data_IF_982786923471
#
_entry.id   IF_982786923471
#
_cell.length_a   1.000
_cell.length_b   1.000
_cell.length_c   1.000
_cell.angle_alpha   90.00
_cell.angle_beta   90.00
_cell.angle_gamma   90.00
#
_symmetry.space_group_name_H-M   'P 1'
#
loop_
_entity.id
_entity.type
_entity.pdbx_description
1 polymer ?
#
# COMPACT_ATOMS: atom_id res chain seq x y z
N UNK A 1 11.18 7.28 -2.45
CA UNK A 1 12.49 7.35 -3.15
C UNK A 1 12.48 7.60 -4.71
N UNK A 2 13.47 8.32 -4.42
CA UNK A 2 13.29 8.55 -6.31
C UNK A 2 14.43 7.03 -6.53
N UNK A 3 13.59 5.98 -6.90
CA UNK A 3 14.58 5.35 -7.61
C UNK A 3 13.92 4.91 -9.36
N UNK A 4 15.51 4.85 -10.66
CA UNK A 4 15.00 4.81 -11.51
C UNK A 4 14.17 4.02 -12.28
N UNK A 5 13.53 4.32 -13.27
CA UNK A 5 11.94 3.19 -13.93
C UNK A 5 12.69 1.67 -13.59
N UNK A 6 13.64 1.60 -13.94
CA UNK A 6 14.03 0.24 -13.45
C UNK A 6 14.06 -0.33 -12.47
N UNK A 7 14.43 0.13 -11.42
CA UNK A 7 14.38 -0.21 -9.72
C UNK A 7 13.09 0.05 -9.50
N UNK A 8 12.41 0.86 -9.99
CA UNK A 8 10.69 0.61 -9.82
C UNK A 8 10.02 -0.73 -10.57
N UNK A 9 10.31 -1.01 -11.49
CA UNK A 9 9.93 -2.52 -11.99
C UNK A 9 10.67 -3.72 -11.45
N UNK A 10 11.90 -3.70 -11.47
CA UNK A 10 12.63 -4.23 -10.45
C UNK A 10 11.87 -4.61 -9.13
N UNK A 11 11.60 -3.85 -8.35
CA UNK A 11 11.11 -3.78 -7.23
C UNK A 11 9.12 -4.30 -7.14
N UNK A 12 8.87 -3.76 -8.32
CA UNK A 12 7.62 -4.11 -8.53
C UNK A 12 7.03 -5.91 -8.78
N UNK A 13 8.23 -6.25 -9.80
CA UNK A 13 8.27 -7.79 -9.93
C UNK A 13 8.83 -8.65 -8.23
N UNK A 14 9.71 -8.01 -7.92
CA UNK A 14 9.95 -8.78 -6.74
C UNK A 14 8.82 -9.11 -5.42
N UNK A 15 8.63 -7.79 -5.29
CA UNK A 15 7.42 -7.40 -4.13
C UNK A 15 5.94 -8.32 -4.71
N UNK A 16 5.96 -7.96 -6.33
CA UNK A 16 4.27 -9.00 -6.33
C UNK A 16 4.66 -10.99 -6.44
N UNK A 17 6.09 -11.56 -6.50
CA UNK A 17 6.41 -12.56 -6.26
C UNK A 17 6.38 -12.80 -4.76
N UNK A 18 6.90 -11.76 -4.36
CA UNK A 18 6.87 -11.85 -2.42
C UNK A 18 5.25 -12.11 -2.05
N UNK A 19 4.84 -11.42 -2.51
CA UNK A 19 3.20 -10.66 -2.27
C UNK A 19 2.34 -12.22 -2.49
N UNK A 20 2.25 -12.74 -3.98
CA UNK A 20 2.37 -14.18 -4.17
C UNK A 20 2.03 -15.19 -2.99
N UNK A 21 3.36 -14.99 -2.63
CA UNK A 21 4.26 -16.27 -1.61
C UNK A 21 3.48 -16.08 -0.63
N UNK A 22 3.34 -14.67 0.29
CA UNK A 22 2.90 -14.63 1.56
C UNK A 22 1.90 -14.82 1.19
N UNK A 23 0.72 -14.23 0.27
CA UNK A 23 -0.62 -14.95 0.48
C UNK A 23 -1.44 -16.28 0.55
N UNK A 24 0.07 -17.25 -0.28
CA UNK A 24 -0.02 -18.65 -0.48
C UNK A 24 0.08 -19.13 0.97
N UNK A 25 1.07 -18.55 1.93
CA UNK A 25 1.41 -18.82 3.42
C UNK A 25 0.41 -18.68 4.04
N UNK A 26 -0.54 -17.59 4.25
CA UNK A 26 -1.11 -16.98 4.45
C UNK A 26 -3.04 -17.89 5.00
N UNK A 27 -2.15 -18.63 6.30
CA UNK A 27 -3.68 -20.00 6.40
C UNK A 27 -4.60 -19.70 6.94
N UNK A 28 -4.75 -18.18 7.78
CA UNK A 28 -5.97 -17.57 7.99
C UNK A 28 -6.47 -16.31 7.57
N UNK A 29 -7.99 -16.37 7.83
CA UNK A 29 -8.11 -14.68 7.00
C UNK A 29 -7.80 -13.61 7.56
N UNK A 30 -7.53 -13.81 8.94
CA UNK A 30 -6.91 -12.54 9.51
C UNK A 30 -5.65 -11.69 9.06
N UNK A 31 -4.98 -12.89 8.52
CA UNK A 31 -3.73 -12.60 8.12
C UNK A 31 -3.01 -12.28 6.76
N UNK A 32 -4.13 -12.52 5.95
CA UNK A 32 -4.94 -12.05 4.72
C UNK A 32 -4.36 -10.65 4.13
N UNK A 33 -4.55 -9.88 5.11
CA UNK A 33 -4.18 -8.44 4.69
C UNK A 33 -2.97 -7.94 5.21
N UNK A 34 -2.33 -8.58 5.91
CA UNK A 34 -1.45 -8.13 5.88
C UNK A 34 -0.16 -8.75 4.84
N UNK A 35 -0.57 -9.92 4.62
CA UNK A 35 -0.03 -11.21 3.67
C UNK A 35 -0.44 -10.33 1.92
N UNK A 36 -0.88 -9.57 1.79
CA UNK A 36 -1.52 -8.84 0.73
C UNK A 36 -0.35 -7.73 0.80
N UNK A 37 0.07 -6.86 1.72
CA UNK A 37 1.27 -5.67 1.70
C UNK A 37 2.00 -5.56 0.55
N UNK A 38 2.63 -7.03 0.33
CA UNK A 38 3.54 -6.84 -0.77
C UNK A 38 3.17 -6.86 -2.20
N UNK A 39 2.16 -7.59 -2.05
CA UNK A 39 1.56 -7.13 -3.90
C UNK A 39 1.00 -6.14 -3.72
N UNK A 40 0.44 -5.40 -2.88
CA UNK A 40 0.19 -3.82 -2.98
C UNK A 40 0.87 -2.51 -3.36
N UNK A 41 2.21 -3.01 -2.71
CA UNK A 41 3.31 -2.21 -2.85
C UNK A 41 4.11 -2.58 -4.26
N UNK A 42 3.92 -3.80 -4.72
CA UNK A 42 4.48 -4.26 -6.12
C UNK A 42 3.66 -3.54 -7.09
N UNK A 43 2.55 -3.15 -6.80
CA UNK A 43 1.59 -2.71 -7.82
C UNK A 43 1.68 -0.77 -7.54
N UNK A 44 2.06 -0.49 -6.67
CA UNK A 44 2.22 0.75 -6.51
C UNK A 44 3.88 1.25 -6.89
N UNK A 45 4.60 0.23 -6.70
CA UNK A 45 5.84 0.09 -7.85
C UNK A 45 6.15 0.36 -8.89
N UNK A 46 4.88 -0.65 -9.73
CA UNK A 46 4.69 -0.56 -11.10
C UNK A 46 4.23 0.97 -11.57
N UNK A 47 3.00 1.68 -10.92
CA UNK A 47 2.68 2.92 -11.47
C UNK A 47 3.51 3.80 -11.31
N UNK A 48 4.42 3.55 -10.03
CA UNK A 48 5.87 4.86 -10.16
C UNK A 48 7.17 4.24 -11.22
N UNK A 49 7.00 3.37 -11.75
CA UNK A 49 7.90 3.01 -13.09
C UNK A 49 6.87 3.35 -13.69
N UNK A 50 5.78 3.75 -14.42
CA UNK A 50 5.50 4.67 -15.21
C UNK A 50 5.22 5.55 -15.42
N UNK A 51 5.38 6.33 -14.06
CA UNK A 51 5.36 7.50 -13.86
C UNK A 51 6.97 8.37 -14.48
N UNK A 52 8.37 7.57 -14.30
CA UNK A 52 8.89 7.41 -14.69
C UNK A 52 9.40 8.16 -16.75
N UNK A 53 8.24 6.19 -17.19
CA UNK A 53 8.48 6.33 -18.30
C UNK A 53 7.74 7.38 -19.14
N UNK A 54 6.55 7.63 -18.38
CA UNK A 54 5.35 8.67 -18.99
C UNK A 54 5.84 10.01 -18.81
N UNK A 55 7.15 10.68 -18.82
CA UNK A 55 7.50 11.90 -19.10
C UNK A 55 7.26 12.72 -20.46
N UNK A 56 7.45 11.72 -21.63
CA UNK A 56 7.19 12.54 -22.61
C UNK A 56 5.24 12.73 -23.07
N UNK A 57 4.55 12.07 -22.42
CA UNK A 57 3.51 11.97 -22.38
C UNK A 57 2.58 12.61 -21.47
N UNK A 58 2.21 13.89 -21.77
CA UNK A 58 1.67 14.54 -20.39
C UNK A 58 0.31 13.47 -19.58
N UNK A 59 -0.96 13.14 -20.51
CA UNK A 59 -2.16 12.51 -19.90
C UNK A 59 -1.67 11.26 -19.15
N UNK A 60 -0.80 10.72 -19.74
CA UNK A 60 0.15 9.26 -19.33
C UNK A 60 0.79 10.00 -17.52
N UNK A 61 1.68 10.38 -17.76
CA UNK A 61 2.47 10.94 -16.52
C UNK A 61 1.32 11.71 -15.33
N UNK A 62 0.34 12.25 -15.88
CA UNK A 62 -0.65 12.63 -14.52
C UNK A 62 -1.28 11.86 -14.35
N UNK A 63 -1.80 11.28 -15.08
CA UNK A 63 -3.21 9.36 -14.66
C UNK A 63 -2.49 8.73 -13.61
N UNK A 64 -0.96 8.44 -14.28
CA UNK A 64 0.18 7.46 -13.45
C UNK A 64 0.59 8.48 -11.76
N UNK A 65 0.27 9.27 -11.70
CA UNK A 65 1.14 10.59 -10.79
C UNK A 65 -0.59 10.45 -9.94
N UNK A 66 -1.10 10.49 -10.57
CA UNK A 66 -2.95 10.35 -9.58
C UNK A 66 -3.10 9.47 -9.03
N UNK A 67 -2.73 7.93 -9.74
CA UNK A 67 -2.55 6.31 -9.17
C UNK A 67 -2.10 6.57 -7.70
N UNK A 68 -0.72 6.93 -8.38
CA UNK A 68 0.46 6.92 -7.35
C UNK A 68 0.11 7.54 -5.73
N UNK A 69 0.18 8.87 -6.16
CA UNK A 69 -1.07 9.49 -4.95
C UNK A 69 -1.94 9.06 -4.39
N UNK A 70 -3.15 8.45 -5.00
CA UNK A 70 -3.95 7.56 -4.32
C UNK A 70 -3.40 6.57 -3.41
N UNK A 71 -2.52 5.91 -4.28
CA UNK A 71 -1.48 4.45 -3.23
C UNK A 71 -1.79 5.45 -1.83
N UNK A 72 -1.12 6.52 -1.83
CA UNK A 72 -0.43 7.07 -0.74
C UNK A 72 -1.35 7.73 0.37
N UNK A 73 -2.01 8.74 -0.21
CA UNK A 73 -3.43 9.09 0.64
C UNK A 73 -4.51 8.84 0.57
N UNK A 74 -4.82 7.52 0.24
CA UNK A 74 -6.18 6.61 0.85
C UNK A 74 -5.72 5.33 0.62
N UNK A 75 -5.50 4.43 -0.53
CA UNK A 75 -5.24 3.02 -0.17
C UNK A 75 -4.45 2.90 1.35
N UNK A 76 -3.11 3.55 1.44
CA UNK A 76 -2.69 3.42 2.74
C UNK A 76 -2.97 3.67 4.32
N UNK A 77 -3.26 4.81 4.07
CA UNK A 77 -3.74 4.90 5.49
C UNK A 77 -5.05 4.07 6.16
N UNK A 78 -6.00 4.21 5.00
CA UNK A 78 -7.42 3.09 5.24
C UNK A 78 -6.49 1.36 5.48
N UNK A 79 -5.77 0.93 4.41
CA UNK A 79 -5.28 -0.27 4.44
C UNK A 79 -4.37 -0.62 5.86
N UNK A 80 -3.45 -0.22 6.14
CA UNK A 80 -2.87 -0.62 7.00
C UNK A 80 -3.91 -0.82 8.69
N UNK A 81 -4.38 0.31 8.76
CA UNK A 81 -4.84 0.10 10.51
C UNK A 81 -6.15 -1.00 9.70
N UNK A 82 -6.53 -1.90 8.84
CA UNK A 82 -7.54 -2.81 8.53
C UNK A 82 -6.10 -4.11 8.79
N UNK A 83 -5.39 -3.78 7.98
CA UNK A 83 -4.46 -4.88 8.26
C UNK A 83 -4.13 -5.23 9.89
N UNK A 84 -3.76 -3.93 10.65
CA UNK A 84 -2.89 -4.43 11.73
C UNK A 84 -4.63 -4.70 12.78
N UNK A 85 -5.42 -4.26 12.51
CA UNK A 85 -7.08 -4.71 13.23
C UNK A 85 -7.16 -5.86 13.04
N UNK A 86 -6.85 -6.93 11.92
CA UNK A 86 -7.00 -7.82 11.48
C UNK A 86 -6.30 -8.84 12.07
N UNK A 87 -5.14 -8.37 12.06
CA UNK A 87 -3.96 -9.82 12.83
C UNK A 87 -4.52 -9.82 14.82
N UNK A 88 -4.74 -8.32 15.20
CA UNK A 88 -4.90 -8.19 16.57
C UNK A 88 -6.12 -8.91 17.55
N UNK A 89 -5.91 -9.96 18.13
CA UNK A 89 -6.99 -10.55 18.97
C UNK A 89 -7.74 -9.75 19.63
N UNK A 90 -8.89 -10.18 19.92
CA UNK A 90 -10.11 -9.02 20.74
C UNK A 90 -9.72 -8.64 21.81
N UNK A 91 -8.92 -7.60 22.10
CA UNK A 91 -8.86 -6.76 23.15
C UNK A 91 -8.65 -5.51 23.52
N UNK A 92 -8.59 -4.61 24.91
CA UNK A 92 -7.90 -3.57 25.27
C UNK A 92 -6.99 -3.15 23.97
N UNK A 93 -5.95 -3.37 23.70
CA UNK A 93 -4.86 -3.12 22.55
C UNK A 93 -5.18 -3.30 21.40
N UNK A 94 -6.50 -3.87 20.77
CA UNK A 94 -7.22 -3.75 19.31
C UNK A 94 -8.41 -2.07 19.56
N UNK A 95 -8.60 -1.96 20.62
CA UNK A 95 -9.24 -1.08 21.12
C UNK A 95 -8.80 0.57 20.57
N UNK A 96 -7.15 0.54 21.21
CA UNK A 96 -6.28 1.18 21.56
C UNK A 96 -5.76 1.66 20.09
N UNK A 97 -5.59 0.75 19.10
CA UNK A 97 -5.43 1.00 18.16
C UNK A 97 -6.12 1.45 17.36
N UNK A 98 -7.38 1.04 16.96
CA UNK A 98 -8.69 2.09 16.46
C UNK A 98 -8.69 3.44 17.22
N UNK A 99 -8.63 3.72 18.38
CA UNK A 99 -9.30 4.98 18.44
C UNK A 99 -7.61 5.63 18.05
N UNK A 100 -6.53 5.29 18.42
CA UNK A 100 -5.57 5.79 17.67
C UNK A 100 -5.61 5.80 16.15
N UNK A 101 -5.91 5.63 15.16
CA UNK A 101 -6.20 5.37 14.27
C UNK A 101 -7.09 6.46 13.74
N UNK A 102 -8.65 6.47 14.73
CA UNK A 102 -9.54 7.15 14.19
C UNK A 102 -9.22 8.61 14.03
N UNK A 103 -8.51 8.85 15.47
CA UNK A 103 -7.42 10.31 15.98
C UNK A 103 -6.63 10.76 14.65
N UNK A 104 -5.60 9.65 14.15
CA UNK A 104 -4.62 10.22 12.82
C UNK A 104 -5.57 10.32 11.84
N UNK A 105 -6.91 9.77 10.99
CA UNK A 105 -7.51 9.82 10.18
C UNK A 105 -8.69 11.23 10.02
N UNK A 106 -8.70 11.48 11.35
CA UNK A 106 -9.19 13.16 11.72
C UNK A 106 -8.18 14.01 11.57
N UNK A 107 -7.43 13.82 12.55
CA UNK A 107 -6.07 14.84 12.08
C UNK A 107 -5.69 15.46 10.34
N UNK A 108 -5.59 14.38 9.48
CA UNK A 108 -5.22 14.46 8.79
C UNK A 108 -6.48 14.82 7.63
N UNK A 109 -7.88 15.17 7.99
CA UNK A 109 -8.89 16.19 7.38
C UNK A 109 -8.95 16.66 7.94
N UNK A 110 -8.22 17.50 8.88
CA UNK A 110 -8.53 19.20 9.19
C UNK A 110 -7.23 19.77 8.74
N UNK A 111 -6.42 19.62 7.67
CA UNK A 111 -5.34 20.58 7.07
C UNK A 111 -5.30 20.57 5.58
#
# INVERSE_FOLDING_TARGET
MCFSATASFVAAAGLSAMGVVTLREAKSIDRIPLAAMPLLFGAQQAVEGIVWVSSGVPWLHSSAAFVYVMFSHVLWPFYVPLAVGALEPPGRRRTALRIFLLIGSLSVSGS
#
